data_IF_530402979150
#
_entry.id   IF_530402979150
#
_cell.length_a   1.000
_cell.length_b   1.000
_cell.length_c   1.000
_cell.angle_alpha   90.00
_cell.angle_beta   90.00
_cell.angle_gamma   90.00
#
_symmetry.space_group_name_H-M   'P 1'
#
loop_
_entity.id
_entity.type
_entity.pdbx_description
1 polymer ?
#
# COMPACT_ATOMS: atom_id res chain seq x y z
N UNK A 1 7.51 22.32 -35.56
CA UNK A 1 7.27 22.39 -34.15
C UNK A 1 6.00 21.68 -34.38
N UNK A 2 4.92 21.49 -35.54
CA UNK A 2 3.78 20.65 -35.75
C UNK A 2 3.61 19.32 -34.92
N UNK A 3 4.93 18.61 -35.44
CA UNK A 3 5.46 17.30 -35.07
C UNK A 3 5.70 16.84 -33.93
N UNK A 4 6.27 17.73 -33.08
CA UNK A 4 6.69 17.46 -31.83
C UNK A 4 5.65 17.88 -30.73
N UNK A 5 4.95 18.71 -31.36
CA UNK A 5 3.44 19.04 -30.20
C UNK A 5 2.44 18.04 -30.76
N UNK A 6 2.42 17.53 -31.39
CA UNK A 6 1.21 16.27 -32.07
C UNK A 6 1.87 15.37 -31.08
N UNK A 7 2.94 14.98 -31.16
CA UNK A 7 3.76 13.58 -30.50
C UNK A 7 3.65 13.43 -29.04
N UNK A 8 3.93 14.73 -28.64
CA UNK A 8 3.58 14.98 -26.84
C UNK A 8 2.31 14.40 -26.42
N UNK A 9 1.36 15.50 -27.32
CA UNK A 9 -0.69 14.92 -27.43
C UNK A 9 -0.47 13.73 -27.49
N UNK A 10 -0.49 12.40 -28.60
CA UNK A 10 -0.51 11.58 -28.48
C UNK A 10 -0.08 10.57 -27.65
N UNK A 11 1.31 10.64 -27.21
CA UNK A 11 1.94 10.48 -26.49
C UNK A 11 1.27 10.47 -24.43
N UNK A 12 0.67 11.79 -24.73
CA UNK A 12 0.18 11.49 -23.58
C UNK A 12 -0.89 10.80 -23.05
N UNK A 13 -1.68 10.92 -24.11
CA UNK A 13 -3.30 10.52 -24.37
C UNK A 13 -2.94 8.73 -24.13
N UNK A 14 -1.94 8.16 -25.05
CA UNK A 14 -1.46 6.78 -25.30
C UNK A 14 -1.16 5.82 -23.46
N UNK A 15 -0.14 7.16 -22.82
CA UNK A 15 0.20 6.68 -21.05
C UNK A 15 -1.17 6.96 -20.49
N UNK A 16 -2.12 7.91 -20.30
CA UNK A 16 -3.46 8.10 -20.31
C UNK A 16 -4.34 6.71 -19.79
N UNK A 17 -4.22 5.89 -20.90
CA UNK A 17 -4.86 5.11 -21.56
C UNK A 17 -4.42 3.77 -21.22
N UNK A 18 -2.98 3.37 -21.02
CA UNK A 18 -2.30 2.13 -20.40
C UNK A 18 -2.30 2.63 -19.21
N UNK A 19 -1.99 3.23 -18.45
CA UNK A 19 -2.31 3.73 -16.70
C UNK A 19 -3.93 3.11 -16.54
N UNK A 20 -4.62 3.67 -17.30
CA UNK A 20 -5.95 3.57 -16.94
C UNK A 20 -6.49 2.19 -17.25
N UNK A 21 -6.19 1.19 -17.82
CA UNK A 21 -6.10 -0.07 -18.04
C UNK A 21 -6.13 -0.76 -16.87
N UNK A 22 -4.79 -0.32 -16.38
CA UNK A 22 -3.79 -1.25 -15.19
C UNK A 22 -5.20 -0.78 -14.39
N UNK A 23 -5.67 0.53 -13.90
CA UNK A 23 -6.66 0.67 -12.84
C UNK A 23 -7.70 0.31 -13.06
N UNK A 24 -8.16 0.08 -14.20
CA UNK A 24 -9.84 -0.30 -14.57
C UNK A 24 -9.76 -2.19 -14.18
N UNK A 25 -8.81 -2.57 -14.47
CA UNK A 25 -8.84 -4.20 -14.46
C UNK A 25 -8.76 -4.42 -13.19
N UNK A 26 -7.35 -4.06 -12.39
CA UNK A 26 -7.16 -3.60 -11.00
C UNK A 26 -8.01 -3.81 -10.10
N UNK A 27 -8.93 -2.13 -10.09
CA UNK A 27 -10.03 -1.98 -9.60
C UNK A 27 -11.57 -3.18 -9.24
N UNK A 28 -11.37 -3.43 -10.71
CA UNK A 28 -11.95 -4.39 -11.26
C UNK A 28 -12.00 -6.17 -10.48
N UNK A 29 -11.02 -6.25 -10.08
CA UNK A 29 -10.50 -7.35 -9.82
C UNK A 29 -10.30 -7.64 -8.50
N UNK A 30 -10.60 -6.11 -7.82
CA UNK A 30 -11.09 -6.14 -6.33
C UNK A 30 -9.38 -5.53 -5.34
N UNK A 31 -8.58 -5.04 -6.44
CA UNK A 31 -7.07 -5.15 -6.04
C UNK A 31 -7.35 -3.87 -5.78
N UNK A 32 -6.64 -3.68 -4.37
CA UNK A 32 -6.81 -2.21 -3.87
C UNK A 32 -5.57 -0.94 -4.54
N UNK A 33 -6.00 -0.08 -5.46
CA UNK A 33 -5.17 1.06 -5.77
C UNK A 33 -4.88 1.80 -4.88
N UNK A 34 -3.44 2.23 -4.37
CA UNK A 34 -3.09 3.32 -3.33
C UNK A 34 -2.69 4.29 -4.27
N UNK A 35 -2.83 4.47 -5.54
CA UNK A 35 -1.93 5.56 -6.52
C UNK A 35 -2.36 5.56 -7.81
N UNK A 36 -3.48 6.20 -8.32
CA UNK A 36 -3.26 6.17 -9.83
C UNK A 36 -2.31 8.22 -10.10
N UNK A 37 -1.58 7.83 -11.06
CA UNK A 37 -0.15 8.92 -10.88
C UNK A 37 -0.40 9.25 -12.89
N UNK A 38 -0.74 10.70 -13.47
CA UNK A 38 -0.52 10.39 -14.65
C UNK A 38 0.77 11.28 -14.94
N UNK A 39 1.75 11.01 -15.41
CA UNK A 39 2.99 11.91 -15.92
C UNK A 39 3.75 11.49 -14.52
N UNK A 40 5.65 12.14 -14.68
CA UNK A 40 6.35 12.05 -14.01
C UNK A 40 7.14 13.25 -13.02
N UNK A 41 7.44 13.41 -11.83
CA UNK A 41 8.35 14.05 -11.43
C UNK A 41 7.25 15.01 -10.35
N UNK A 42 7.92 16.30 -10.69
CA UNK A 42 6.79 16.97 -9.03
C UNK A 42 5.27 17.12 -9.42
N UNK A 43 5.08 16.72 -8.14
CA UNK A 43 3.39 16.50 -8.11
C UNK A 43 2.78 17.95 -8.10
N UNK A 44 2.03 18.21 -9.84
CA UNK A 44 1.56 19.14 -9.73
C UNK A 44 0.03 19.37 -8.73
N UNK A 45 -1.01 18.06 -8.70
CA UNK A 45 -2.11 18.03 -8.49
C UNK A 45 -2.18 16.59 -7.65
N UNK A 46 -2.80 16.60 -6.51
CA UNK A 46 -3.44 14.98 -5.86
C UNK A 46 -4.97 15.45 -5.00
N UNK A 47 -5.70 14.11 -5.59
CA UNK A 47 -7.17 13.93 -4.99
C UNK A 47 -7.26 13.08 -4.55
N UNK A 48 -7.27 12.99 -3.24
CA UNK A 48 -7.76 11.10 -2.71
C UNK A 48 -9.64 11.37 -2.74
N UNK A 49 -9.44 10.36 -2.98
CA UNK A 49 -11.06 9.50 -3.43
C UNK A 49 -11.12 8.13 -4.00
N UNK A 50 -12.26 7.70 -2.49
CA UNK A 50 -12.44 5.71 -2.91
C UNK A 50 -11.18 5.21 -2.70
N UNK A 51 -10.58 5.66 -1.64
CA UNK A 51 -9.02 4.91 -0.88
C UNK A 51 -8.15 4.50 -2.13
N UNK A 52 -7.97 5.73 -3.10
CA UNK A 52 -7.08 5.72 -4.24
C UNK A 52 -6.56 7.29 -4.42
N UNK A 53 -5.03 7.75 -4.39
CA UNK A 53 -4.75 8.74 -4.35
C UNK A 53 -4.40 9.59 -5.88
N UNK A 54 -5.39 10.31 -6.70
CA UNK A 54 -4.95 10.33 -8.40
C UNK A 54 -4.05 11.83 -7.96
N UNK A 55 -3.04 11.60 -8.76
CA UNK A 55 -1.84 12.72 -8.90
C UNK A 55 -1.59 13.27 -10.94
N UNK A 56 -1.40 14.31 -10.55
CA UNK A 56 -1.13 14.88 -11.90
C UNK A 56 0.32 15.48 -11.46
N UNK A 57 1.42 15.10 -12.59
CA UNK A 57 2.64 15.64 -12.05
C UNK A 57 3.26 16.16 -13.24
N UNK A 58 3.62 16.86 -12.86
CA UNK A 58 4.47 18.22 -14.19
C UNK A 58 5.09 17.51 -15.95
N UNK A 59 5.64 16.06 -15.40
CA UNK A 59 6.46 15.83 -16.87
C UNK A 59 5.10 14.48 -17.80
N UNK A 60 4.86 14.83 -18.59
CA UNK A 60 4.10 13.83 -19.20
C UNK A 60 5.11 12.38 -19.79
N UNK A 61 5.73 12.48 -19.63
CA UNK A 61 6.84 10.86 -19.40
C UNK A 61 6.67 9.84 -18.92
N UNK A 62 5.12 9.17 -18.88
CA UNK A 62 4.76 8.23 -18.38
C UNK A 62 3.75 8.15 -17.45
N UNK A 63 3.54 7.64 -16.50
CA UNK A 63 2.72 7.19 -15.41
C UNK A 63 2.86 6.25 -14.43
N UNK A 64 2.07 5.77 -13.69
CA UNK A 64 2.03 4.27 -12.81
C UNK A 64 0.53 4.43 -12.40
N UNK A 65 0.41 3.04 -11.61
CA UNK A 65 -0.67 2.48 -10.83
C UNK A 65 0.13 1.92 -9.62
N UNK A 66 0.10 2.34 -8.74
CA UNK A 66 0.28 1.68 -7.05
C UNK A 66 -0.97 0.86 -6.81
N UNK A 67 -0.51 -0.49 -6.81
CA UNK A 67 -1.36 -1.87 -6.23
C UNK A 67 -1.21 -2.08 -4.81
N UNK A 68 -2.02 -2.72 -4.35
CA UNK A 68 -2.04 -3.32 -2.91
C UNK A 68 -1.03 -4.34 -3.01
N UNK A 69 -0.24 -4.28 -2.27
CA UNK A 69 1.51 -5.89 -2.61
C UNK A 69 1.91 -5.63 -3.39
N UNK A 70 2.10 -4.33 -4.42
CA UNK A 70 3.04 -3.97 -5.08
C UNK A 70 4.13 -3.04 -4.10
N UNK A 71 5.13 -3.65 -3.93
CA UNK A 71 6.55 -2.84 -2.81
C UNK A 71 5.98 -2.53 -1.07
N UNK A 72 4.70 -2.81 -0.87
CA UNK A 72 4.49 -3.10 0.63
C UNK A 72 5.37 -4.25 1.77
N UNK A 73 6.43 -4.60 0.65
CA UNK A 73 7.39 -5.43 1.66
C UNK A 73 8.02 -5.44 3.05
N UNK A 74 8.32 -4.22 3.29
CA UNK A 74 8.52 -2.86 4.47
C UNK A 74 7.85 -3.44 5.97
N UNK A 75 6.66 -3.97 5.81
CA UNK A 75 6.08 -4.53 7.38
C UNK A 75 5.83 -5.91 6.98
N UNK A 76 6.39 -6.68 6.47
CA UNK A 76 6.12 -8.69 6.49
C UNK A 76 7.19 -8.57 8.05
N UNK A 77 5.55 -9.09 8.66
CA UNK A 77 6.06 -9.63 10.35
C UNK A 77 6.96 -10.60 10.11
N UNK A 78 7.92 -10.85 10.64
CA UNK A 78 9.07 -11.84 10.93
C UNK A 78 9.39 -12.27 12.47
N UNK A 79 9.79 -13.89 12.18
CA UNK A 79 9.66 -14.30 13.58
C UNK A 79 11.25 -13.20 14.21
N UNK A 80 11.09 -13.27 15.29
CA UNK A 80 11.39 -11.64 16.15
C UNK A 80 11.21 -10.51 15.95
N UNK A 81 9.76 -10.43 15.31
CA UNK A 81 9.40 -8.86 15.54
C UNK A 81 8.77 -8.61 16.58
N UNK A 82 8.69 -7.49 17.43
CA UNK A 82 7.78 -7.58 18.64
C UNK A 82 6.41 -7.08 18.27
N UNK A 83 5.50 -7.38 18.11
CA UNK A 83 3.90 -6.70 18.50
C UNK A 83 2.92 -6.91 19.94
N UNK A 84 2.32 -5.40 19.60
CA UNK A 84 1.58 -5.22 20.87
C UNK A 84 0.05 -5.96 20.39
N UNK A 85 -0.64 -6.28 20.93
CA UNK A 85 -2.05 -6.84 21.14
C UNK A 85 -3.00 -5.94 22.23
N UNK A 86 -3.89 -5.85 21.52
CA UNK A 86 -5.14 -5.46 22.59
C UNK A 86 -5.92 -6.51 22.50
N UNK A 87 -6.20 -7.08 23.82
CA UNK A 87 -7.22 -8.34 23.72
C UNK A 87 -8.55 -7.49 24.07
N UNK A 88 -10.08 -8.26 24.09
CA UNK A 88 -11.21 -7.84 24.68
C UNK A 88 -11.34 -9.13 25.57
N UNK A 89 -12.36 -8.75 26.58
CA UNK A 89 -12.57 -9.50 27.71
C UNK A 89 -12.65 -10.78 27.73
N UNK A 90 -13.36 -11.22 26.18
CA UNK A 90 -13.04 -12.64 25.92
C UNK A 90 -11.31 -13.24 25.35
N UNK A 91 -10.31 -12.57 25.72
CA UNK A 91 -9.47 -12.98 25.38
C UNK A 91 -9.04 -13.08 23.88
N UNK A 92 -10.10 -12.50 23.11
CA UNK A 92 -10.17 -12.22 21.63
C UNK A 92 -9.05 -11.13 21.31
N UNK A 93 -8.27 -11.03 20.57
CA UNK A 93 -7.30 -10.05 19.53
C UNK A 93 -7.96 -9.23 18.72
N UNK A 94 -8.38 -7.95 19.02
CA UNK A 94 -8.98 -6.56 18.43
C UNK A 94 -8.34 -6.18 17.57
N UNK A 95 -6.80 -5.54 18.67
CA UNK A 95 -5.72 -4.43 17.47
C UNK A 95 -4.67 -5.81 17.57
N UNK A 96 -3.67 -5.97 16.30
CA UNK A 96 -2.84 -5.68 16.14
C UNK A 96 -1.45 -4.47 15.93
N UNK A 97 -0.58 -4.21 16.73
CA UNK A 97 0.63 -2.99 16.17
C UNK A 97 1.59 -4.07 15.88
N UNK A 98 1.91 -3.68 14.80
CA UNK A 98 3.82 -4.01 14.12
C UNK A 98 4.45 -2.76 13.89
N UNK A 99 4.22 -2.15 14.10
CA UNK A 99 5.07 -0.67 13.91
C UNK A 99 5.72 -0.91 15.12
N UNK A 100 6.98 -0.43 15.06
CA UNK A 100 8.56 -0.15 16.34
C UNK A 100 7.75 1.74 16.95
N UNK A 101 6.87 2.06 16.19
CA UNK A 101 6.90 3.69 16.11
C UNK A 101 6.10 3.97 17.56
N UNK A 102 5.02 2.99 17.71
CA UNK A 102 4.43 3.30 18.91
C UNK A 102 4.02 2.29 20.23
N UNK A 103 4.56 2.24 21.49
CA UNK A 103 4.26 1.37 22.49
C UNK A 103 2.65 2.03 23.13
N UNK A 104 1.82 0.97 22.42
CA UNK A 104 0.38 1.10 22.36
C UNK A 104 0.10 1.20 24.25
N UNK A 105 -0.12 2.07 24.96
CA UNK A 105 -0.75 2.11 26.58
C UNK A 105 -1.70 0.96 26.44
N UNK A 106 -0.95 0.03 27.07
CA UNK A 106 -2.20 -1.02 27.54
C UNK A 106 -2.06 -2.34 26.37
N UNK A 107 -1.27 -2.38 26.07
CA UNK A 107 -0.84 -3.87 25.06
C UNK A 107 -0.23 -4.59 25.12
N UNK A 108 -0.55 -5.77 25.22
CA UNK A 108 0.55 -7.12 25.59
C UNK A 108 1.56 -7.22 24.65
N UNK A 109 2.95 -7.24 25.06
CA UNK A 109 4.29 -7.59 23.72
C UNK A 109 3.76 -9.34 24.01
N UNK A 110 4.06 -9.20 22.65
CA UNK A 110 4.47 -10.61 22.24
C UNK A 110 5.39 -10.23 21.12
N UNK A 111 6.66 -11.57 21.09
CA UNK A 111 7.19 -11.45 20.57
C UNK A 111 7.14 -12.67 19.48
N UNK A 112 7.20 -12.73 18.23
CA UNK A 112 6.99 -13.45 16.91
C UNK A 112 7.78 -14.63 17.19
N UNK A 113 7.47 -16.34 16.69
CA UNK A 113 7.90 -17.15 16.65
C UNK A 113 8.18 -18.06 15.39
N UNK A 114 6.60 -17.86 14.97
CA UNK A 114 6.24 -18.49 13.60
C UNK A 114 4.96 -17.23 12.84
N UNK A 115 5.57 -17.58 11.68
CA UNK A 115 4.55 -16.52 10.92
C UNK A 115 4.24 -17.25 9.69
N UNK A 116 3.00 -17.48 8.99
CA UNK A 116 2.13 -18.12 7.98
C UNK A 116 1.13 -17.38 7.43
N UNK A 117 1.19 -16.34 6.33
CA UNK A 117 0.25 -14.93 6.15
C UNK A 117 -0.26 -15.78 5.09
N UNK A 118 -0.12 -16.66 4.40
CA UNK A 118 -0.22 -17.50 2.96
C UNK A 118 -1.38 -18.79 2.94
N UNK A 119 -0.81 -19.85 3.59
CA UNK A 119 -1.19 -21.06 3.72
C UNK A 119 -1.98 -20.93 4.76
N UNK A 120 -1.45 -21.03 6.15
CA UNK A 120 -2.38 -20.86 7.96
C UNK A 120 -3.05 -19.55 7.90
N UNK A 121 -2.58 -18.75 7.60
CA UNK A 121 -3.00 -17.12 7.86
C UNK A 121 -2.87 -17.17 9.53
N UNK A 122 -2.11 -17.84 9.96
CA UNK A 122 -1.82 -17.22 11.52
C UNK A 122 0.06 -16.67 11.85
N UNK A 123 0.27 -16.20 13.12
CA UNK A 123 0.85 -15.56 14.01
C UNK A 123 1.16 -16.60 15.23
N UNK A 124 2.29 -17.03 15.16
CA UNK A 124 2.42 -17.67 16.57
C UNK A 124 3.34 -16.76 17.18
N UNK A 125 3.36 -16.84 18.53
CA UNK A 125 4.31 -16.00 19.59
C UNK A 125 4.27 -15.90 20.67
N UNK A 126 5.33 -15.92 21.88
CA UNK A 126 5.05 -15.99 23.21
C UNK A 126 4.74 -14.43 23.76
N UNK A 127 4.16 -14.16 24.83
CA UNK A 127 4.53 -13.22 25.38
C UNK A 127 6.02 -12.25 26.05
N UNK A 128 6.19 -11.51 25.35
CA UNK A 128 7.80 -11.10 26.43
C UNK A 128 7.20 -10.47 27.95
N UNK A 129 7.46 -11.45 28.35
CA UNK A 129 7.40 -10.90 29.62
C UNK A 129 9.13 -10.57 30.05
N UNK A 130 8.88 -8.91 30.46
CA UNK A 130 9.53 -8.54 30.85
C UNK A 130 9.93 -8.76 32.87
#
# INVERSE_FOLDING_TARGET
MTTIIAFIVIFCILVVVHEFGHFYFAKRSGILVREFSIGMGPKLWASHKNNTTYTLRLLPLGGYVRMAGWQDEEDEIKPGTMLSLILNDQGKVVRINASDKTTLAGGMPVQVSRVDLVKDLVIEGYPERG
#
